data_IF_019917370657
#
_entry.id   IF_019917370657
#
_cell.length_a   1.000
_cell.length_b   1.000
_cell.length_c   1.000
_cell.angle_alpha   90.00
_cell.angle_beta   90.00
_cell.angle_gamma   90.00
#
_symmetry.space_group_name_H-M   'P 1'
#
loop_
_entity.id
_entity.type
_entity.pdbx_description
1 polymer ?
#
# COMPACT_ATOMS: atom_id res chain seq x y z
N UNK A 1 -21.96 -11.82 -2.68
CA UNK A 1 -20.99 -12.88 -1.27
C UNK A 1 -19.69 -12.92 -1.72
N UNK A 2 -18.80 -11.68 -0.88
CA UNK A 2 -17.07 -12.43 -1.36
C UNK A 2 -16.65 -13.03 0.00
N UNK A 3 -16.42 -14.09 0.30
CA UNK A 3 -15.97 -15.23 1.02
C UNK A 3 -14.80 -14.17 1.97
N UNK A 4 -14.40 -14.20 3.04
CA UNK A 4 -13.32 -13.86 3.96
C UNK A 4 -12.20 -14.94 3.54
N UNK A 5 -11.23 -14.13 3.54
CA UNK A 5 -9.63 -14.65 2.90
C UNK A 5 -9.43 -14.68 4.53
N UNK A 6 -9.23 -15.93 5.00
CA UNK A 6 -8.61 -16.74 6.00
C UNK A 6 -7.22 -16.55 5.82
N UNK A 7 -6.84 -15.35 6.98
CA UNK A 7 -5.28 -15.89 6.96
C UNK A 7 -4.99 -16.33 7.80
N UNK A 8 -4.59 -17.54 7.43
CA UNK A 8 -3.65 -19.45 7.59
C UNK A 8 -2.45 -18.78 7.15
N UNK A 9 -1.57 -18.53 7.94
CA UNK A 9 -0.06 -18.45 7.46
C UNK A 9 0.28 -20.43 7.34
N UNK A 10 0.81 -21.03 5.74
CA UNK A 10 1.68 -22.23 5.74
C UNK A 10 2.58 -22.26 6.81
N UNK A 11 2.65 -23.08 7.90
CA UNK A 11 3.69 -23.70 8.78
C UNK A 11 4.41 -23.47 9.75
N UNK A 12 3.35 -22.16 10.55
CA UNK A 12 3.92 -22.07 11.66
C UNK A 12 3.00 -22.85 13.06
N UNK A 13 3.45 -23.66 13.79
CA UNK A 13 2.97 -24.84 14.49
C UNK A 13 1.71 -23.42 15.51
N UNK A 14 0.70 -23.95 15.32
CA UNK A 14 -0.42 -23.84 16.00
C UNK A 14 -0.02 -23.65 17.73
N UNK A 15 0.82 -22.32 18.15
CA UNK A 15 0.80 -21.71 19.04
C UNK A 15 -0.17 -21.24 19.75
N UNK A 16 -1.14 -22.20 20.64
CA UNK A 16 -2.06 -21.33 21.46
C UNK A 16 -1.59 -20.00 21.72
N UNK A 17 -2.15 -18.89 21.12
CA UNK A 17 -1.99 -17.61 21.37
C UNK A 17 -3.06 -17.57 22.71
N UNK A 18 -2.28 -16.62 23.92
CA UNK A 18 -2.95 -16.31 24.79
C UNK A 18 -4.20 -16.07 24.31
N UNK A 19 -5.34 -16.62 25.46
CA UNK A 19 -6.75 -16.34 25.55
C UNK A 19 -6.94 -15.23 26.00
N UNK A 20 -5.85 -14.38 26.51
CA UNK A 20 -5.93 -12.43 26.41
C UNK A 20 -6.05 -11.84 24.87
N UNK A 21 -6.83 -11.29 23.92
CA UNK A 21 -7.01 -10.91 22.85
C UNK A 21 -6.32 -9.73 23.11
N UNK A 22 -4.85 -9.49 22.50
CA UNK A 22 -3.55 -8.58 22.42
C UNK A 22 -4.28 -7.32 22.42
N UNK A 23 -5.28 -7.27 21.24
CA UNK A 23 -5.72 -5.90 20.71
C UNK A 23 -6.61 -5.53 21.58
N UNK A 24 -7.30 -5.99 22.43
CA UNK A 24 -8.59 -5.56 23.58
C UNK A 24 -7.49 -4.70 24.09
N UNK A 25 -6.60 -4.88 24.82
CA UNK A 25 -5.61 -4.23 25.50
C UNK A 25 -5.33 -2.89 24.73
N UNK A 26 -4.11 -2.94 23.18
CA UNK A 26 -4.55 -2.10 22.61
C UNK A 26 -5.28 -1.24 22.16
N UNK A 27 -6.12 -1.50 21.76
CA UNK A 27 -7.30 -0.81 21.94
C UNK A 27 -7.23 -0.32 23.15
N UNK A 28 -7.50 -0.67 24.32
CA UNK A 28 -7.75 0.67 25.56
C UNK A 28 -6.85 1.57 25.82
N UNK A 29 -5.24 1.45 25.36
CA UNK A 29 -4.38 1.98 25.33
C UNK A 29 -4.53 3.41 23.86
N UNK A 30 -4.77 2.98 22.52
CA UNK A 30 -5.11 3.62 21.40
C UNK A 30 -6.44 4.35 22.27
N UNK A 31 -7.83 4.29 22.96
CA UNK A 31 -8.70 5.19 22.84
C UNK A 31 -7.91 5.92 23.99
N UNK A 32 -6.97 5.68 25.10
CA UNK A 32 -6.78 7.02 26.20
C UNK A 32 -6.11 8.04 25.14
N UNK A 33 -4.95 7.64 24.17
CA UNK A 33 -4.26 8.13 23.66
C UNK A 33 -5.10 9.34 22.56
N UNK A 34 -6.44 8.79 21.95
CA UNK A 34 -7.44 9.62 21.46
C UNK A 34 -8.32 10.43 22.10
N UNK A 35 -8.21 10.24 23.15
CA UNK A 35 -9.05 11.16 24.23
C UNK A 35 -8.03 12.36 24.63
N UNK A 36 -6.51 11.98 25.24
CA UNK A 36 -5.68 13.26 25.32
C UNK A 36 -5.19 13.42 23.68
N UNK A 37 -5.86 13.53 22.38
CA UNK A 37 -5.73 13.80 20.83
C UNK A 37 -4.37 13.80 20.45
N UNK A 38 -3.34 12.18 20.98
CA UNK A 38 -2.05 12.01 20.54
C UNK A 38 -2.57 11.35 19.33
N UNK A 39 -3.90 10.72 18.90
CA UNK A 39 -4.00 10.03 18.07
C UNK A 39 -5.62 9.90 17.21
N UNK A 40 -5.73 9.87 16.23
CA UNK A 40 -6.71 9.99 15.54
C UNK A 40 -7.81 8.45 15.23
N UNK A 41 -8.73 8.67 15.92
CA UNK A 41 -9.71 6.96 15.33
C UNK A 41 -10.53 6.87 14.40
N UNK A 42 -10.67 6.28 13.20
CA UNK A 42 -11.36 6.74 12.14
C UNK A 42 -11.05 5.82 11.09
N UNK A 43 -11.61 5.94 9.56
CA UNK A 43 -11.33 4.77 8.57
C UNK A 43 -10.70 5.20 7.63
N UNK A 44 -9.35 5.48 7.66
CA UNK A 44 -8.25 5.49 6.65
C UNK A 44 -7.85 5.01 5.36
N UNK A 45 -7.84 4.11 5.48
CA UNK A 45 -7.76 2.53 4.56
C UNK A 45 -8.96 1.99 4.45
N UNK A 46 -9.53 2.14 2.99
CA UNK A 46 -10.41 1.49 2.42
C UNK A 46 -10.10 -0.01 2.07
N UNK A 47 -11.38 -1.16 2.77
CA UNK A 47 -11.21 -2.79 2.67
C UNK A 47 -10.70 -3.23 3.81
N UNK A 48 -10.26 -2.17 4.68
CA UNK A 48 -9.92 -3.08 6.22
C UNK A 48 -10.94 -3.10 7.03
N UNK A 49 -11.06 -4.05 7.79
CA UNK A 49 -12.32 -4.10 8.91
C UNK A 49 -11.72 -3.54 9.84
N UNK A 50 -12.68 -3.11 11.30
CA UNK A 50 -12.33 -2.77 12.47
C UNK A 50 -11.87 -1.24 12.80
N UNK A 51 -11.72 -0.78 13.69
CA UNK A 51 -11.04 0.93 14.18
C UNK A 51 -9.60 0.77 13.64
N UNK A 52 -9.37 1.90 13.16
CA UNK A 52 -8.28 2.27 12.65
C UNK A 52 -8.27 3.90 13.34
N UNK A 53 -6.42 3.86 13.26
CA UNK A 53 -5.81 5.31 14.28
C UNK A 53 -4.72 5.71 13.49
N UNK A 54 -4.88 6.92 13.50
CA UNK A 54 -3.29 7.61 12.80
C UNK A 54 -2.61 8.79 13.70
N UNK A 55 -1.66 9.05 13.17
CA UNK A 55 -1.11 10.68 14.21
C UNK A 55 -1.94 11.76 13.39
N UNK A 56 -2.38 13.12 14.04
CA UNK A 56 -2.93 13.86 13.73
C UNK A 56 -2.45 14.39 11.99
N UNK A 57 -1.05 14.72 12.58
CA UNK A 57 -0.29 15.03 11.00
C UNK A 57 -0.43 13.99 9.68
N UNK A 58 -0.61 12.48 10.10
CA UNK A 58 -0.86 11.83 8.82
C UNK A 58 -1.88 11.90 8.40
N UNK A 59 -3.42 12.27 9.11
CA UNK A 59 -4.05 12.37 8.80
C UNK A 59 -4.43 13.96 7.90
N UNK A 60 -4.04 15.04 8.39
CA UNK A 60 -3.36 16.33 7.48
C UNK A 60 -3.07 15.91 6.18
N UNK A 61 -1.78 15.32 6.14
CA UNK A 61 -1.27 15.19 4.62
C UNK A 61 -2.25 14.07 4.24
N UNK A 62 -3.01 12.86 4.48
CA UNK A 62 -3.89 12.64 3.71
C UNK A 62 -5.05 13.18 3.31
N UNK A 63 -5.51 14.64 3.83
CA UNK A 63 -6.46 14.53 3.14
C UNK A 63 -6.03 15.86 2.09
N UNK A 64 -4.33 16.91 2.83
CA UNK A 64 -4.26 17.11 1.03
C UNK A 64 -4.07 16.33 0.45
N UNK A 65 -3.35 15.54 0.25
CA UNK A 65 -3.24 14.67 -1.23
C UNK A 65 -4.65 14.07 -1.78
N UNK A 66 -5.76 14.17 -1.14
CA UNK A 66 -6.97 13.45 -1.59
C UNK A 66 -7.78 15.01 -2.24
N UNK A 67 -7.09 16.10 -1.28
CA UNK A 67 -7.39 17.27 -2.77
C UNK A 67 -6.88 18.01 -3.67
N UNK A 68 -5.27 16.99 -3.64
CA UNK A 68 -4.67 17.31 -5.13
C UNK A 68 -5.30 17.08 -6.29
N UNK A 69 -5.24 17.46 -7.71
CA UNK A 69 -5.86 17.00 -9.10
C UNK A 69 -4.62 15.61 -8.67
N UNK A 70 -5.38 14.52 -10.32
CA UNK A 70 -4.16 13.19 -9.89
C UNK A 70 -3.42 13.96 -11.13
N UNK A 71 -2.10 13.62 -11.11
CA UNK A 71 -1.12 14.43 -11.73
C UNK A 71 -1.06 13.09 -13.24
N UNK A 72 -1.46 11.87 -12.80
CA UNK A 72 -1.25 11.23 -13.75
C UNK A 72 0.20 10.46 -13.51
N UNK A 73 1.08 10.65 -12.34
CA UNK A 73 2.16 10.61 -12.23
C UNK A 73 2.60 8.95 -12.30
N UNK A 74 3.59 8.88 -12.90
CA UNK A 74 4.12 7.43 -12.57
C UNK A 74 5.31 7.18 -11.75
N UNK A 75 5.00 6.12 -10.64
CA UNK A 75 6.15 5.79 -10.00
C UNK A 75 6.67 4.30 -9.99
N UNK A 76 7.92 3.71 -10.05
CA UNK A 76 8.42 2.20 -10.09
C UNK A 76 9.19 2.39 -9.18
N UNK A 77 8.53 1.20 -8.21
CA UNK A 77 9.43 0.91 -6.80
C UNK A 77 9.87 -1.13 -7.37
N UNK A 78 10.56 -0.92 -6.56
CA UNK A 78 10.92 -2.63 -6.23
C UNK A 78 10.23 -3.12 -5.40
N UNK A 79 10.10 -4.65 -5.75
CA UNK A 79 9.55 -5.67 -4.82
C UNK A 79 10.27 -5.65 -3.45
N UNK A 80 11.28 -4.91 -3.54
CA UNK A 80 11.58 -4.81 -2.08
C UNK A 80 11.66 -3.76 -1.74
N UNK A 81 11.43 -2.74 -1.89
CA UNK A 81 11.13 -1.45 -1.29
C UNK A 81 9.67 -1.41 -0.19
N UNK A 82 10.20 -1.16 1.28
CA UNK A 82 9.66 -0.43 2.44
C UNK A 82 8.09 -0.08 1.67
N UNK A 83 8.18 0.96 0.90
CA UNK A 83 7.06 1.99 0.17
C UNK A 83 6.34 1.00 -0.39
N UNK A 84 6.39 -0.13 -1.32
CA UNK A 84 5.81 -1.20 -2.05
C UNK A 84 4.64 -1.82 -1.02
N UNK A 85 3.32 -1.33 -0.49
CA UNK A 85 2.02 -1.59 -0.47
C UNK A 85 1.19 -2.46 -1.15
N UNK A 86 1.65 -2.63 -1.95
CA UNK A 86 0.54 -2.97 -3.62
C UNK A 86 -0.06 -5.08 -3.10
N UNK A 87 -0.83 -4.78 -2.92
CA UNK A 87 -1.75 -5.88 -1.95
C UNK A 87 -1.66 -6.00 -0.68
N UNK A 88 -1.40 -5.08 -0.16
CA UNK A 88 -1.54 -4.57 1.19
C UNK A 88 -2.27 -3.73 1.51
N UNK A 89 -2.26 -2.51 1.04
CA UNK A 89 -3.02 -1.35 1.06
C UNK A 89 -4.02 -1.63 -0.48
N UNK A 90 -3.65 -1.69 -1.35
CA UNK A 90 -4.02 -1.59 -2.49
C UNK A 90 -4.29 -3.14 -3.38
N UNK A 91 -5.78 -2.94 -3.90
CA UNK A 91 -6.34 -3.91 -5.01
C UNK A 91 -5.48 -4.40 -5.50
N UNK A 92 -4.26 -5.45 -5.24
CA UNK A 92 -3.62 -5.85 -6.83
C UNK A 92 -2.43 -7.25 -5.96
N UNK A 93 -2.42 -8.24 -6.59
CA UNK A 93 -1.37 -9.44 -6.28
C UNK A 93 -0.27 -8.59 -5.37
N UNK A 94 0.08 -9.34 -4.06
CA UNK A 94 1.16 -9.43 -3.29
C UNK A 94 2.41 -9.25 -3.83
N UNK A 95 3.32 -8.84 -4.05
CA UNK A 95 4.50 -8.84 -4.33
C UNK A 95 5.60 -9.39 -3.60
N UNK A 96 5.92 -10.59 -4.05
CA UNK A 96 7.38 -10.94 -3.12
C UNK A 96 8.82 -10.16 -3.34
N UNK A 97 9.00 -9.73 -2.49
CA UNK A 97 10.10 -8.37 -1.99
C UNK A 97 11.50 -9.46 -2.41
N UNK A 98 11.70 -9.42 -3.82
CA UNK A 98 12.76 -9.67 -4.78
C UNK A 98 12.98 -7.98 -5.47
N UNK A 99 13.96 -8.40 -5.12
CA UNK A 99 14.76 -6.40 -6.08
C UNK A 99 14.67 -6.59 -7.20
N UNK A 100 14.56 -7.77 -7.93
CA UNK A 100 14.36 -8.15 -9.64
C UNK A 100 12.42 -8.05 -9.83
N UNK A 101 11.93 -7.99 -8.98
CA UNK A 101 10.65 -7.93 -9.14
C UNK A 101 10.03 -6.00 -8.87
N UNK A 102 9.19 -5.50 -10.09
CA UNK A 102 9.30 -4.44 -9.59
C UNK A 102 7.50 -3.94 -9.57
N UNK A 103 6.94 -2.98 -9.52
CA UNK A 103 5.34 -2.23 -8.75
C UNK A 103 5.16 -1.06 -9.61
N UNK A 104 4.46 -0.99 -10.56
CA UNK A 104 4.15 0.79 -11.34
C UNK A 104 3.05 1.22 -10.86
N UNK A 105 2.99 2.46 -10.30
CA UNK A 105 1.85 2.93 -9.75
C UNK A 105 1.95 3.90 -10.66
N UNK A 106 0.29 4.44 -10.57
CA UNK A 106 -0.03 6.01 -11.38
C UNK A 106 -0.98 6.38 -10.32
N UNK A 107 -0.67 7.47 -9.93
CA UNK A 107 -1.16 8.29 -8.98
C UNK A 107 -1.58 7.21 -7.30
N UNK A 108 -0.62 6.78 -6.87
CA UNK A 108 -0.83 5.96 -5.94
C UNK A 108 -1.15 4.35 -6.07
N UNK A 109 -2.22 4.28 -6.94
CA UNK A 109 -3.29 3.16 -7.60
C UNK A 109 -1.58 1.98 -8.75
N UNK A 110 -1.52 1.08 -8.11
CA UNK A 110 -0.51 -0.25 -8.85
C UNK A 110 -1.49 -0.42 -10.10
N UNK A 111 -0.80 -0.10 -11.72
CA UNK A 111 -0.91 -0.26 -12.68
C UNK A 111 -0.27 -1.13 -13.38
N UNK A 112 0.77 -1.74 -13.26
CA UNK A 112 1.44 -2.90 -13.30
C UNK A 112 2.46 -3.69 -13.20
N UNK A 113 2.78 -5.18 -13.00
CA UNK A 113 3.98 -5.37 -12.20
C UNK A 113 5.06 -6.04 -13.25
N UNK A 114 6.44 -6.11 -12.73
CA UNK A 114 7.31 -6.84 -13.32
C UNK A 114 7.61 -8.20 -12.06
N UNK A 115 7.71 -9.59 -12.91
CA UNK A 115 7.74 -10.26 -11.75
C UNK A 115 8.53 -11.18 -12.93
N UNK A 116 9.58 -12.09 -12.55
CA UNK A 116 9.97 -13.18 -13.14
C UNK A 116 10.36 -13.22 -14.94
N UNK A 117 10.64 -11.64 -14.96
CA UNK A 117 10.89 -11.30 -16.18
C UNK A 117 9.76 -10.61 -16.91
N UNK A 118 8.52 -10.76 -16.56
CA UNK A 118 7.60 -10.63 -17.49
C UNK A 118 6.84 -9.66 -17.22
N UNK A 119 6.34 -8.43 -17.64
CA UNK A 119 4.96 -7.25 -17.23
C UNK A 119 3.48 -8.13 -17.62
N UNK A 120 3.73 -7.58 -16.50
CA UNK A 120 1.72 -8.50 -16.26
C UNK A 120 0.99 -6.75 -15.75
N UNK A 121 0.45 -6.19 -16.70
CA UNK A 121 -0.94 -5.22 -16.72
C UNK A 121 -1.86 -5.58 -15.46
N UNK A 122 -2.25 -4.32 -14.87
CA UNK A 122 -3.56 -4.68 -13.60
C UNK A 122 -4.85 -3.81 -14.21
N UNK A 123 -4.49 -2.98 -15.09
CA UNK A 123 -5.26 -2.17 -15.74
C UNK A 123 -5.45 -1.96 -17.06
N UNK A 124 -6.63 -2.22 -17.79
CA UNK A 124 -6.78 -2.04 -19.40
C UNK A 124 -5.51 -0.55 -19.70
N UNK A 125 -4.72 -0.60 -20.29
CA UNK A 125 -4.20 0.11 -21.16
C UNK A 125 -4.53 0.28 -22.56
N UNK A 126 -3.73 1.16 -23.56
CA UNK A 126 -3.69 1.39 -24.65
C UNK A 126 -2.76 1.22 -24.84
N UNK A 127 -2.08 0.36 -26.20
CA UNK A 127 -1.12 -0.02 -26.50
C UNK A 127 -0.01 0.89 -26.56
N UNK A 128 0.14 2.17 -26.80
CA UNK A 128 1.34 3.05 -26.39
C UNK A 128 1.31 3.64 -25.29
N UNK A 129 0.64 3.53 -24.09
CA UNK A 129 0.88 3.04 -22.46
C UNK A 129 1.18 2.05 -22.64
N UNK A 130 0.98 1.31 -23.01
CA UNK A 130 1.77 -0.01 -22.30
C UNK A 130 2.78 0.25 -22.35
N UNK A 131 3.26 0.65 -23.57
CA UNK A 131 4.72 0.63 -24.06
C UNK A 131 5.88 1.11 -22.95
N UNK A 132 4.94 2.76 -22.72
CA UNK A 132 5.41 2.99 -21.49
C UNK A 132 5.83 3.13 -20.40
N UNK A 133 4.78 2.25 -20.02
CA UNK A 133 4.66 1.60 -18.51
C UNK A 133 5.28 0.31 -18.73
N UNK A 134 5.58 -0.07 -19.68
CA UNK A 134 7.11 -0.94 -19.72
C UNK A 134 8.26 -0.13 -19.63
N UNK A 135 9.06 0.80 -20.59
CA UNK A 135 9.87 1.49 -20.22
C UNK A 135 10.13 1.85 -18.51
N UNK A 136 9.19 2.54 -17.98
CA UNK A 136 8.97 2.83 -16.30
C UNK A 136 9.32 2.10 -15.71
N UNK A 137 9.01 0.65 -15.29
CA UNK A 137 8.87 -0.24 -14.69
C UNK A 137 10.93 -0.96 -14.95
N UNK A 138 10.96 -1.10 -16.24
CA UNK A 138 12.28 -1.25 -16.80
C UNK A 138 13.80 -0.66 -16.30
N UNK A 139 13.30 0.94 -16.42
CA UNK A 139 14.26 1.73 -16.19
C UNK A 139 14.88 2.30 -14.51
N UNK A 140 13.59 2.16 -13.94
CA UNK A 140 13.67 2.54 -12.50
C UNK A 140 13.52 3.76 -12.35
N UNK A 141 12.92 4.45 -12.85
CA UNK A 141 12.60 6.06 -12.75
C UNK A 141 12.34 6.73 -12.04
N UNK A 142 13.54 7.60 -11.34
CA UNK A 142 13.54 8.39 -10.06
C UNK A 142 12.59 9.14 -10.48
N UNK A 143 11.67 9.26 -9.29
CA UNK A 143 10.26 10.34 -9.73
C UNK A 143 10.91 11.88 -10.01
N UNK A 144 10.72 12.54 -11.23
CA UNK A 144 10.67 13.86 -11.74
C UNK A 144 10.68 14.88 -10.57
N UNK A 145 9.23 14.84 -9.87
CA UNK A 145 9.09 15.33 -8.68
C UNK A 145 10.13 15.53 -6.73
N UNK A 146 11.49 14.85 -7.32
CA UNK A 146 12.89 14.62 -6.51
C UNK A 146 13.92 16.24 -7.34
N UNK A 147 13.41 16.07 -8.28
CA UNK A 147 14.43 16.82 -9.56
C UNK A 147 14.05 18.50 -8.82
N UNK A 148 12.97 19.03 -8.70
CA UNK A 148 12.41 20.21 -7.90
C UNK A 148 12.39 20.51 -6.49
N UNK A 149 13.52 20.00 -5.78
CA UNK A 149 13.88 20.20 -4.37
C UNK A 149 15.72 20.90 -4.74
N UNK A 150 15.80 20.70 -5.31
CA UNK A 150 17.88 21.14 -5.90
C UNK A 150 18.11 22.63 -5.62
#
# INVERSE_FOLDING_TARGET
MIGGTNWQSPGLPERAWPQDDPWRDLLRVYRRLEARGEIRGGRFVAGFSGEQFALPDAVGKLREIRRKPSSGGWISLSGSDPLNLAGILTPAPRLAALIGNRVLFRDGLPIALFVGGEVQFLDTLDPATQWEARKALLRGAVPTSLVALS
#
